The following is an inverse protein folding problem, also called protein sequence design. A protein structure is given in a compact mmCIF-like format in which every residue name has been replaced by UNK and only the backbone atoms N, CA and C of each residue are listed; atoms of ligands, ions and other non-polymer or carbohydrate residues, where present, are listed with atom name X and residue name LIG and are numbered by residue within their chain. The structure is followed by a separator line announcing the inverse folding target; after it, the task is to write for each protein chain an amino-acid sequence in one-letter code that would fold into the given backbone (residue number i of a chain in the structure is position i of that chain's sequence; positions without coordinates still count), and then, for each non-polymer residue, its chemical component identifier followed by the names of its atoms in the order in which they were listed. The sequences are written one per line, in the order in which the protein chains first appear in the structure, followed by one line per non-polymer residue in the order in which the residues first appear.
data_IF_171189258740
#
_entry.id   IF_171189258740
#
_cell.length_a   1.000
_cell.length_b   1.000
_cell.length_c   1.000
_cell.angle_alpha   90.00
_cell.angle_beta   90.00
_cell.angle_gamma   90.00
#
_symmetry.space_group_name_H-M   'P 1'
#
loop_
_entity.id
_entity.type
_entity.pdbx_description
1 polymer ?
#
# COMPACT_ATOMS: atom_id res chain seq x y z
N UNK A 1 -16.89 -11.85 25.84
CA UNK A 1 -16.82 -11.97 24.70
C UNK A 1 -15.93 -12.78 24.25
N UNK A 2 -16.26 -13.56 23.35
CA UNK A 2 -15.02 -14.37 22.73
C UNK A 2 -14.09 -13.04 22.10
N UNK A 3 -12.97 -13.83 21.68
CA UNK A 3 -12.02 -13.84 21.09
C UNK A 3 -11.95 -13.26 19.34
N UNK A 4 -12.46 -12.19 18.63
CA UNK A 4 -12.02 -11.99 17.12
C UNK A 4 -10.92 -13.17 16.31
N UNK A 5 -11.43 -13.83 15.74
CA UNK A 5 -10.27 -14.60 15.32
C UNK A 5 -10.48 -14.41 13.56
N UNK A 6 -9.09 -13.98 12.86
CA UNK A 6 -8.91 -14.05 11.83
C UNK A 6 -8.77 -15.38 11.03
N UNK A 7 -9.39 -15.70 9.72
CA UNK A 7 -9.12 -17.47 9.58
C UNK A 7 -8.79 -17.35 8.37
N UNK A 8 -7.54 -17.75 7.61
CA UNK A 8 -7.34 -17.54 6.13
C UNK A 8 -6.22 -19.06 5.97
N UNK A 9 -6.18 -19.34 4.69
CA UNK A 9 -5.84 -20.65 4.08
C UNK A 9 -4.21 -20.25 3.91
N UNK A 10 -2.92 -21.48 4.10
CA UNK A 10 -1.91 -21.62 3.65
C UNK A 10 -1.57 -20.61 2.42
N UNK A 11 -2.53 -21.04 1.27
CA UNK A 11 -2.68 -20.78 -0.05
C UNK A 11 -2.59 -19.22 -0.03
N UNK A 12 -3.67 -18.52 0.19
CA UNK A 12 -4.11 -17.30 0.55
C UNK A 12 -2.48 -16.68 0.95
N UNK A 13 -2.07 -16.69 2.16
CA UNK A 13 -1.52 -16.31 3.16
C UNK A 13 0.16 -16.37 1.86
N UNK A 14 0.26 -17.59 1.30
CA UNK A 14 1.33 -17.94 0.68
C UNK A 14 1.32 -16.89 -0.76
N UNK A 15 0.56 -16.60 -1.42
CA UNK A 15 -0.02 -15.83 -2.38
C UNK A 15 -0.32 -14.45 -2.50
N UNK A 16 -0.40 -13.65 -0.92
CA UNK A 16 -0.32 -12.72 -0.57
C UNK A 16 1.46 -12.16 0.00
N UNK A 17 1.99 -12.99 0.43
CA UNK A 17 3.34 -12.76 0.08
C UNK A 17 4.20 -12.84 -1.00
N UNK A 18 3.43 -13.77 -1.59
CA UNK A 18 4.31 -13.87 -3.61
C UNK A 18 3.85 -12.60 -4.26
N UNK A 19 2.45 -11.80 -4.41
CA UNK A 19 2.22 -10.31 -4.77
C UNK A 19 3.14 -9.33 -3.73
N UNK A 20 4.23 -9.86 -2.92
CA UNK A 20 4.99 -8.86 -2.09
C UNK A 20 5.93 -8.52 -2.52
N UNK A 21 6.41 -10.04 -2.72
CA UNK A 21 8.21 -9.90 -3.13
C UNK A 21 8.41 -9.68 -4.85
N UNK A 22 7.29 -9.91 -5.51
CA UNK A 22 7.33 -9.62 -6.75
C UNK A 22 7.31 -7.86 -7.07
N UNK A 23 6.88 -7.43 -5.60
CA UNK A 23 6.96 -5.85 -5.92
C UNK A 23 8.38 -5.12 -5.53
N UNK A 24 8.52 -4.14 -5.64
CA UNK A 24 10.10 -3.54 -5.45
C UNK A 24 9.44 -2.16 -4.16
N UNK A 25 8.30 -1.95 -4.20
CA UNK A 25 7.14 -0.86 -3.28
C UNK A 25 6.16 -1.66 -2.57
N UNK A 26 6.12 -0.86 -1.33
CA UNK A 26 4.93 -1.70 -0.81
C UNK A 26 3.46 -1.80 -1.36
N UNK A 27 2.91 -2.93 -1.25
CA UNK A 27 1.67 -2.98 -1.79
C UNK A 27 0.37 -3.22 -0.86
N UNK A 28 -0.35 -2.54 -1.62
CA UNK A 28 -2.09 -2.57 -0.90
C UNK A 28 -3.13 -3.04 -1.51
N UNK A 29 -4.03 -3.66 -1.22
CA UNK A 29 -5.07 -4.13 -1.20
C UNK A 29 -6.38 -4.47 -0.83
N UNK A 30 -7.59 -5.13 -1.56
CA UNK A 30 -9.04 -5.34 -0.72
C UNK A 30 -8.82 -6.90 -0.63
N UNK A 31 -9.10 -7.08 0.66
CA UNK A 31 -9.79 -8.58 1.23
C UNK A 31 -11.24 -8.76 1.11
N UNK A 32 -11.29 -10.02 0.35
CA UNK A 32 -12.20 -10.63 -0.05
C UNK A 32 -12.97 -12.19 0.79
N UNK A 33 -13.95 -12.08 1.29
CA UNK A 33 -14.14 -13.41 2.10
C UNK A 33 -15.83 -13.21 2.69
N UNK A 34 -15.72 -14.02 4.22
CA UNK A 34 -16.83 -13.98 5.14
C UNK A 34 -16.80 -13.74 6.26
N UNK A 35 -17.99 -12.83 7.04
CA UNK A 35 -17.30 -12.58 8.32
C UNK A 35 -18.81 -13.61 9.16
N UNK A 36 -18.47 -14.73 10.06
CA UNK A 36 -19.47 -15.44 11.01
C UNK A 36 -19.76 -14.83 12.56
N UNK A 37 -20.48 -14.57 13.03
CA UNK A 37 -20.98 -14.40 14.41
C UNK A 37 -21.96 -15.49 14.92
N UNK A 38 -21.00 -16.77 15.48
CA UNK A 38 -21.82 -17.63 15.89
C UNK A 38 -21.90 -17.43 17.41
N UNK A 39 -23.33 -17.68 17.68
CA UNK A 39 -23.41 -17.59 19.38
C UNK A 39 -23.28 -19.09 19.94
N UNK A 40 -22.26 -19.05 20.94
CA UNK A 40 -21.23 -20.63 21.32
C UNK A 40 -21.84 -20.73 22.72
N UNK A 41 -22.71 -21.43 23.50
CA UNK A 41 -23.20 -21.57 24.97
C UNK A 41 -22.65 -22.46 25.36
N UNK A 42 -21.71 -22.11 26.15
CA UNK A 42 -20.91 -22.76 27.15
C UNK A 42 -21.73 -23.38 28.51
N UNK A 43 -22.16 -24.90 28.37
CA UNK A 43 -22.38 -25.26 29.35
C UNK A 43 -21.93 -26.03 30.51
N UNK A 44 -21.73 -24.86 31.94
CA UNK A 44 -20.75 -25.05 32.64
C UNK A 44 -21.66 -26.13 33.77
N UNK A 45 -20.98 -27.01 34.87
CA UNK A 45 -21.54 -27.68 35.95
C UNK A 45 -22.32 -26.67 37.08
N UNK A 46 -21.68 -25.12 36.89
CA UNK A 46 -22.72 -24.41 37.37
C UNK A 46 -24.26 -23.89 36.44
N UNK A 47 -24.62 -23.25 37.66
CA UNK A 47 -26.64 -23.39 37.16
C UNK A 47 -26.78 -22.19 35.71
N UNK A 48 -25.54 -21.29 35.61
CA UNK A 48 -25.67 -20.29 34.51
C UNK A 48 -25.10 -20.41 33.29
N UNK A 49 -25.38 -20.10 32.25
CA UNK A 49 -25.49 -21.17 30.98
C UNK A 49 -24.64 -19.77 30.73
N UNK A 50 -23.46 -19.28 29.86
CA UNK A 50 -22.72 -18.34 29.93
C UNK A 50 -22.28 -18.50 28.21
N UNK A 51 -23.99 -17.61 27.85
CA UNK A 51 -23.39 -16.95 26.01
C UNK A 51 -22.21 -16.30 25.78
N UNK A 52 -21.46 -16.54 24.63
CA UNK A 52 -20.65 -16.06 24.21
C UNK A 52 -20.64 -15.99 22.53
N UNK A 53 -20.43 -14.55 21.83
CA UNK A 53 -20.60 -14.75 20.32
C UNK A 53 -19.08 -14.85 20.01
N UNK A 54 -19.03 -15.77 19.07
CA UNK A 54 -17.63 -16.14 18.36
C UNK A 54 -17.76 -15.27 17.23
N UNK A 55 -16.82 -14.33 16.96
CA UNK A 55 -16.69 -13.42 15.22
C UNK A 55 -15.38 -14.21 14.89
N UNK A 56 -15.78 -14.64 13.73
CA UNK A 56 -14.49 -15.60 12.79
C UNK A 56 -15.17 -14.39 11.56
N UNK A 57 -13.39 -14.29 11.13
CA UNK A 57 -13.38 -13.64 9.88
C UNK A 57 -12.73 -14.50 8.39
N UNK A 58 -13.27 -15.06 7.50
CA UNK A 58 -12.88 -15.87 6.93
C UNK A 58 -12.13 -15.38 5.41
N UNK A 59 -11.09 -14.90 4.91
CA UNK A 59 -10.47 -14.64 4.61
C UNK A 59 -10.42 -15.68 3.09
N UNK A 60 -10.75 -15.33 1.83
CA UNK A 60 -11.17 -16.55 0.70
C UNK A 60 -9.96 -16.28 -0.34
N UNK A 61 -9.97 -14.87 -0.39
CA UNK A 61 -9.59 -14.09 -1.65
C UNK A 61 -8.94 -12.76 -1.27
N UNK A 62 -8.07 -12.41 -2.08
CA UNK A 62 -7.42 -10.93 -2.08
C UNK A 62 -7.58 -10.67 -3.09
N UNK A 63 -7.49 -9.00 -3.38
CA UNK A 63 -7.16 -8.08 -4.85
C UNK A 63 -6.04 -7.15 -4.56
N UNK A 64 -5.15 -7.28 -4.83
CA UNK A 64 -3.69 -6.44 -5.02
C UNK A 64 -4.45 -5.32 -5.94
N UNK A 65 -3.58 -4.01 -5.79
CA UNK A 65 -3.83 -2.86 -6.32
C UNK A 65 -2.39 -2.52 -7.08
N UNK A 66 -2.39 -2.04 -8.41
CA UNK A 66 -1.76 -2.27 -8.79
C UNK A 66 -0.69 -1.01 -8.48
N UNK A 67 -1.26 0.16 -7.72
CA UNK A 67 -0.90 1.99 -7.46
C UNK A 67 -0.91 1.97 -6.01
N UNK A 68 0.08 2.36 -5.02
CA UNK A 68 -0.61 3.12 -3.52
C UNK A 68 -1.41 4.00 -4.15
N UNK A 69 -2.31 4.24 -2.88
CA UNK A 69 -3.06 4.98 -2.97
C UNK A 69 -4.24 5.19 -4.06
N UNK A 70 -4.88 3.95 -4.48
CA UNK A 70 -5.52 3.22 -5.96
C UNK A 70 -7.15 4.09 -5.67
N UNK A 71 -7.60 3.46 -3.82
CA UNK A 71 -8.90 4.09 -3.87
C UNK A 71 -8.79 4.84 -2.51
N UNK A 72 -7.83 5.89 -2.45
CA UNK A 72 -7.85 6.74 -1.15
C UNK A 72 -6.88 7.64 -1.19
N UNK A 73 -7.75 9.20 -1.38
CA UNK A 73 -6.52 10.33 -1.33
C UNK A 73 -5.58 10.21 -0.08
N UNK A 74 -4.67 11.79 -0.49
CA UNK A 74 -3.91 12.08 0.97
C UNK A 74 -3.66 12.21 2.30
N UNK A 75 -5.43 12.45 2.54
CA UNK A 75 -5.62 12.94 3.40
C UNK A 75 -6.77 11.39 4.14
N UNK A 76 -6.64 10.58 3.59
CA UNK A 76 -7.26 9.01 3.78
C UNK A 76 -8.83 9.17 3.42
N UNK A 77 -9.56 10.34 2.60
CA UNK A 77 -10.89 9.96 2.19
C UNK A 77 -10.71 9.05 1.17
N UNK A 78 -11.85 7.83 1.00
CA UNK A 78 -12.09 7.03 0.23
C UNK A 78 -12.85 7.14 -0.79
N UNK A 79 -12.59 6.95 -2.29
CA UNK A 79 -13.03 6.99 -3.40
C UNK A 79 -14.13 5.61 -3.79
N UNK A 80 -15.04 5.65 -3.29
CA UNK A 80 -16.11 4.49 -3.48
C UNK A 80 -16.45 4.18 -5.09
N UNK A 81 -16.24 5.06 -6.18
CA UNK A 81 -16.09 4.50 -7.27
C UNK A 81 -14.50 3.87 -7.72
N UNK A 82 -13.68 4.63 -7.26
CA UNK A 82 -12.51 3.79 -7.10
C UNK A 82 -12.21 2.18 -7.12
N UNK A 83 -13.14 2.10 -5.85
CA UNK A 83 -13.42 0.75 -4.64
C UNK A 83 -14.30 -0.14 -5.55
N UNK A 84 -15.43 0.58 -6.07
CA UNK A 84 -16.57 -0.10 -6.87
C UNK A 84 -15.68 -0.84 -8.49
N UNK A 85 -14.88 0.18 -9.05
CA UNK A 85 -13.94 -0.59 -9.95
C UNK A 85 -12.82 -1.62 -9.79
N UNK A 86 -12.24 -1.60 -8.97
CA UNK A 86 -11.66 -2.65 -8.10
C UNK A 86 -11.94 -4.07 -8.07
N UNK A 87 -13.73 -3.82 -8.01
CA UNK A 87 -14.41 -4.96 -7.71
C UNK A 87 -15.55 -5.39 -8.87
N UNK A 88 -15.33 -4.65 -10.03
CA UNK A 88 -16.10 -4.68 -11.02
C UNK A 88 -16.28 -6.32 -11.37
N UNK A 89 -15.26 -7.47 -11.05
CA UNK A 89 -15.24 -8.44 -11.77
C UNK A 89 -15.52 -9.40 -10.54
N UNK A 90 -15.70 -8.72 -9.17
CA UNK A 90 -16.09 -9.70 -8.05
C UNK A 90 -17.62 -9.34 -7.27
N UNK A 91 -18.01 -9.02 -7.65
CA UNK A 91 -19.61 -8.55 -7.29
C UNK A 91 -20.64 -9.33 -6.54
N UNK A 92 -19.73 -10.66 -6.42
CA UNK A 92 -20.37 -11.43 -6.00
C UNK A 92 -20.04 -11.76 -3.95
N UNK A 93 -18.80 -11.30 -4.02
CA UNK A 93 -17.62 -11.36 -2.55
C UNK A 93 -18.36 -10.54 -2.05
N UNK A 94 -18.00 -10.98 -0.74
CA UNK A 94 -18.24 -9.32 0.50
C UNK A 94 -16.58 -8.92 0.33
N UNK A 95 -16.38 -7.44 0.82
CA UNK A 95 -15.41 -6.82 1.09
C UNK A 95 -15.45 -7.63 2.88
N UNK A 96 -14.31 -8.03 3.27
CA UNK A 96 -14.33 -8.05 4.56
C UNK A 96 -13.03 -7.32 5.31
N UNK A 97 -12.54 -7.03 4.41
CA UNK A 97 -11.21 -6.06 4.86
C UNK A 97 -10.12 -5.58 4.01
N UNK A 98 -8.87 -4.93 3.70
CA UNK A 98 -8.40 -4.39 3.04
C UNK A 98 -6.61 -5.07 3.80
N UNK A 99 -5.61 -5.21 3.25
CA UNK A 99 -4.07 -5.07 3.29
C UNK A 99 -2.97 -4.24 2.92
N UNK A 100 -2.36 -3.57 3.66
CA UNK A 100 -0.83 -3.27 3.80
C UNK A 100 0.15 -4.44 3.54
N UNK A 101 1.02 -4.08 2.97
CA UNK A 101 2.29 -4.54 3.34
C UNK A 101 3.52 -3.62 3.00
N UNK A 102 4.40 -3.71 4.04
CA UNK A 102 5.28 -2.61 4.49
C UNK A 102 6.89 -3.11 4.52
N UNK A 103 7.43 -2.60 4.05
CA UNK A 103 9.44 -3.49 4.00
C UNK A 103 9.68 -2.55 5.03
N UNK A 104 10.60 -3.53 6.34
CA UNK A 104 11.64 -2.79 7.07
C UNK A 104 10.83 -1.96 8.25
N UNK A 105 9.39 -2.48 8.53
CA UNK A 105 9.13 -1.56 9.65
C UNK A 105 8.21 -2.38 10.62
N UNK A 106 7.77 -1.27 11.48
CA UNK A 106 7.33 -2.14 13.49
C UNK A 106 5.98 -2.90 12.34
N UNK A 107 5.36 -3.90 13.14
CA UNK A 107 4.09 -4.52 13.01
C UNK A 107 3.11 -3.51 14.10
N UNK A 108 2.81 -2.27 13.40
CA UNK A 108 1.47 -1.47 13.76
C UNK A 108 1.34 -0.65 13.24
N UNK A 109 -0.21 -0.51 13.16
CA UNK A 109 -0.91 0.44 12.33
C UNK A 109 -0.28 2.12 12.19
N UNK A 110 -0.11 2.73 11.11
CA UNK A 110 0.20 3.83 10.80
C UNK A 110 -0.85 4.91 11.08
N UNK A 111 -0.89 5.82 11.23
CA UNK A 111 -1.99 7.13 11.80
C UNK A 111 -2.84 6.71 9.75
N UNK A 112 -2.04 7.08 8.84
CA UNK A 112 -3.16 7.00 7.78
C UNK A 112 -3.73 5.90 7.81
N UNK A 113 -3.23 4.44 8.05
CA UNK A 113 -3.83 3.38 7.91
C UNK A 113 -5.17 3.22 8.60
N UNK A 114 -5.27 3.88 9.67
CA UNK A 114 -6.11 3.75 10.93
C UNK A 114 -7.05 4.69 10.44
N UNK A 115 -6.75 6.06 9.94
CA UNK A 115 -7.94 6.95 9.13
C UNK A 115 -8.38 6.06 7.83
N UNK A 116 -8.00 5.56 6.53
CA UNK A 116 -8.30 4.80 5.86
C UNK A 116 -9.27 3.57 6.51
N UNK A 117 -8.63 3.23 7.21
CA UNK A 117 -9.57 1.94 8.20
C UNK A 117 -11.07 2.33 8.64
N UNK A 118 -11.12 3.65 9.32
CA UNK A 118 -12.63 4.41 9.72
C UNK A 118 -13.36 4.79 8.20
N UNK A 119 -12.74 5.27 7.65
CA UNK A 119 -12.96 5.87 6.38
C UNK A 119 -13.63 4.56 5.60
N UNK A 120 -13.11 3.78 5.13
CA UNK A 120 -13.52 2.38 4.39
C UNK A 120 -14.85 1.52 5.19
N UNK A 121 -14.65 1.47 6.76
CA UNK A 121 -15.65 1.13 7.36
C UNK A 121 -16.66 1.82 6.99
N UNK A 122 -16.97 2.76 6.94
CA UNK A 122 -17.92 4.17 6.94
C UNK A 122 -18.68 3.74 5.46
N UNK A 123 -17.55 3.99 4.37
CA UNK A 123 -17.97 3.96 2.74
C UNK A 123 -18.64 3.05 2.43
N UNK A 124 -18.11 1.92 3.31
CA UNK A 124 -18.90 0.32 2.92
C UNK A 124 -20.04 -0.13 3.44
N UNK A 125 -20.37 0.62 4.23
CA UNK A 125 -21.10 0.73 5.69
C UNK A 125 -21.02 -0.90 6.16
N UNK A 126 -19.57 -1.11 6.65
CA UNK A 126 -19.41 -3.03 7.16
C UNK A 126 -18.39 -2.51 8.48
N UNK A 127 -19.39 -2.19 9.33
CA UNK A 127 -18.44 -1.83 10.96
C UNK A 127 -17.51 -3.45 11.04
N UNK A 128 -17.78 -4.20 10.76
CA UNK A 128 -17.00 -5.69 10.89
C UNK A 128 -15.50 -5.70 9.57
N UNK A 129 -14.86 -4.84 9.64
CA UNK A 129 -13.71 -4.76 8.62
C UNK A 129 -12.34 -4.85 9.46
N UNK A 130 -11.59 -5.76 8.90
CA UNK A 130 -10.23 -6.26 9.51
C UNK A 130 -9.17 -5.48 8.39
N UNK A 131 -8.15 -4.97 9.01
CA UNK A 131 -6.52 -4.89 8.46
C UNK A 131 -5.81 -5.71 8.72
N UNK A 132 -5.09 -6.35 7.50
CA UNK A 132 -3.80 -7.09 7.87
C UNK A 132 -2.81 -6.14 7.08
N UNK A 133 -1.70 -6.34 7.97
CA UNK A 133 -0.56 -5.95 7.69
C UNK A 133 0.44 -6.90 7.50
N UNK A 134 1.41 -7.00 7.11
CA UNK A 134 2.50 -7.45 6.31
C UNK A 134 3.60 -7.01 6.62
N UNK A 135 5.04 -7.72 7.49
CA UNK A 135 6.07 -6.76 7.32
C UNK A 135 7.37 -7.09 7.12
N UNK A 136 7.56 -7.61 6.12
CA UNK A 136 9.11 -8.28 5.41
C UNK A 136 10.21 -7.31 6.02
N UNK A 137 10.76 -7.71 6.63
CA UNK A 137 12.52 -7.61 7.23
C UNK A 137 13.57 -8.42 7.02
N UNK A 138 14.69 -7.96 6.60
CA UNK A 138 15.71 -8.36 6.88
C UNK A 138 16.41 -8.61 8.12
N UNK A 139 16.29 -9.89 8.87
CA UNK A 139 16.80 -9.77 10.28
C UNK A 139 18.65 -9.82 10.42
N UNK A 140 19.31 -9.92 9.05
CA UNK A 140 21.02 -9.37 9.35
C UNK A 140 21.19 -9.14 8.60
N UNK A 141 22.44 -8.17 8.51
CA UNK A 141 22.91 -7.38 7.62
C UNK A 141 23.03 -8.08 6.53
N UNK A 142 23.93 -9.07 6.50
CA UNK A 142 24.15 -9.81 4.91
C UNK A 142 23.19 -10.30 4.34
N UNK A 143 21.77 -10.38 5.11
CA UNK A 143 20.33 -10.67 4.59
C UNK A 143 20.40 -12.26 4.25
N UNK A 144 21.22 -13.23 5.11
CA UNK A 144 21.34 -14.10 5.20
C UNK A 144 19.70 -15.27 5.76
N UNK A 145 18.42 -13.40 6.24
CA UNK A 145 17.98 -14.45 7.59
C UNK A 145 17.09 -13.03 6.72
N UNK A 146 15.73 -13.77 6.63
CA UNK A 146 14.74 -12.91 6.76
C UNK A 146 13.61 -13.32 7.16
N UNK A 147 12.46 -12.24 7.95
CA UNK A 147 11.47 -12.34 8.77
C UNK A 147 10.29 -11.86 8.00
N UNK A 148 9.15 -12.60 7.98
CA UNK A 148 7.74 -11.88 7.43
C UNK A 148 7.21 -12.44 8.40
N UNK A 149 6.64 -11.11 8.71
CA UNK A 149 5.83 -10.90 10.36
C UNK A 149 4.30 -10.47 9.53
N UNK A 150 3.28 -11.02 9.83
CA UNK A 150 1.90 -10.57 9.84
C UNK A 150 0.86 -10.44 10.81
N UNK A 151 -0.30 -9.91 10.85
CA UNK A 151 -1.08 -9.69 11.74
C UNK A 151 -2.02 -9.23 11.40
N UNK A 152 -3.59 -9.50 11.98
CA UNK A 152 -4.36 -8.50 11.60
C UNK A 152 -5.26 -7.56 12.92
N UNK A 153 -5.83 -6.96 12.44
CA UNK A 153 -6.45 -5.80 13.26
C UNK A 153 -7.97 -5.23 12.77
N UNK A 154 -8.37 -5.11 13.87
CA UNK A 154 -10.21 -4.24 13.86
C UNK A 154 -10.03 -3.55 14.30
N UNK A 155 -10.88 -2.55 14.38
CA UNK A 155 -11.14 -1.54 15.35
C UNK A 155 -12.84 -1.58 16.01
N UNK A 156 -12.56 -1.68 16.90
CA UNK A 156 -14.13 -1.13 17.61
C UNK A 156 -13.93 -0.48 18.77
N UNK A 157 -14.45 0.29 18.52
CA UNK A 157 -15.05 1.68 20.03
C UNK A 157 -13.72 2.28 19.83
N UNK A 158 -13.34 2.93 18.58
CA UNK A 158 -12.14 3.63 18.58
C UNK A 158 -11.13 3.12 18.41
N UNK A 159 -11.03 2.18 19.14
CA UNK A 159 -9.37 1.19 19.79
C UNK A 159 -9.11 0.51 18.53
N UNK A 160 -8.02 0.17 17.94
CA UNK A 160 -7.40 -0.57 17.53
C UNK A 160 -6.77 -2.11 18.02
N UNK A 161 -7.43 -2.96 17.71
CA UNK A 161 -7.04 -4.33 18.92
C UNK A 161 -6.31 -5.31 17.78
N UNK A 162 -5.53 -5.99 17.92
CA UNK A 162 -4.51 -6.97 17.38
C UNK A 162 -5.59 -8.56 17.42
N UNK A 163 -6.09 -9.15 16.33
CA UNK A 163 -6.40 -9.91 16.52
C UNK A 163 -5.95 -11.09 15.82
N UNK A 164 -5.87 -12.38 16.47
CA UNK A 164 -4.98 -13.75 16.02
C UNK A 164 -5.60 -14.27 14.68
N UNK A 165 -4.59 -14.31 14.11
CA UNK A 165 -4.26 -15.12 12.89
C UNK A 165 -4.49 -16.53 12.70
N UNK A 166 -5.25 -17.90 12.58
CA UNK A 166 -5.42 -18.93 12.03
C UNK A 166 -4.93 -19.33 11.17
N UNK A 167 -3.83 -19.91 10.68
CA UNK A 167 -3.37 -20.46 9.56
C UNK A 167 -4.06 -22.09 8.95
N UNK A 168 -5.19 -22.06 8.26
CA UNK A 168 -5.55 -23.69 8.41
C UNK A 168 -4.80 -24.50 7.15
N UNK A 169 -4.45 -25.52 8.32
CA UNK A 169 -3.48 -26.41 7.46
C UNK A 169 -4.05 -27.78 7.97
N UNK A 170 -3.55 -28.89 7.10
CA UNK A 170 -3.89 -30.44 7.25
C UNK A 170 -3.27 -31.05 8.69
N UNK A 171 -2.51 -30.49 9.01
CA UNK A 171 -1.84 -31.38 10.40
C UNK A 171 -2.90 -30.87 11.85
N UNK A 172 -3.61 -29.93 11.89
CA UNK A 172 -5.06 -30.11 12.99
C UNK A 172 -5.94 -31.28 12.63
N UNK A 173 -5.86 -32.20 11.60
CA UNK A 173 -6.52 -33.07 11.50
C UNK A 173 -6.60 -34.40 12.67
N UNK A 174 -6.78 -34.23 13.58
CA UNK A 174 -6.32 -34.94 14.95
C UNK A 174 -6.31 -36.94 15.15
N UNK A 175 -6.90 -37.28 13.90
CA UNK A 175 -7.94 -38.55 13.82
C UNK A 175 -6.86 -39.34 12.41
N UNK A 176 -5.79 -40.29 12.38
CA UNK A 176 -4.91 -40.61 11.34
C UNK A 176 -4.75 -42.23 12.11
N UNK A 177 -5.37 -42.46 13.07
CA UNK A 177 -5.58 -44.20 14.14
C UNK A 177 -6.71 -44.69 13.15
N UNK A 178 -5.62 -45.62 12.14
CA UNK A 178 -6.19 -46.99 11.91
C UNK A 178 -6.30 -48.43 12.88
N UNK A 179 -7.48 -48.97 13.29
CA UNK A 179 -7.47 -50.07 13.71
C UNK A 179 -6.99 -51.19 12.69
N UNK A 180 -6.33 -51.90 13.59
CA UNK A 180 -4.90 -52.82 12.68
C UNK A 180 -5.43 -54.18 13.66
N UNK A 181 -5.77 -54.54 14.50
CA UNK A 181 -6.25 -55.68 14.62
C UNK A 181 -7.54 -55.18 15.54
N UNK A 182 -8.76 -56.02 15.11
CA UNK A 182 -9.77 -55.91 15.74
C UNK A 182 -9.81 -57.30 17.25
N UNK A 183 -10.74 -56.74 18.37
CA UNK A 183 -11.36 -57.77 19.59
C UNK A 183 -12.12 -58.57 18.92
N UNK A 184 -11.26 -59.89 19.12
CA UNK A 184 -11.92 -61.08 18.91
C UNK A 184 -13.61 -61.50 19.30
N UNK A 185 -14.71 -61.28 19.21
CA UNK A 185 -16.19 -61.79 19.39
C UNK A 185 -16.65 -63.35 19.17
N UNK A 186 -16.71 -64.12 19.76
CA UNK A 186 -16.84 -65.60 19.26
C UNK A 186 -18.71 -65.77 19.54
N UNK A 187 -19.63 -64.22 19.61
CA UNK A 187 -21.02 -64.47 20.05
C UNK A 187 -21.55 -64.95 18.53
N UNK A 188 -22.08 -66.07 18.38
CA UNK A 188 -22.89 -66.51 16.81
C UNK A 188 -23.80 -65.37 16.43
N UNK A 189 -24.67 -64.82 17.34
CA UNK A 189 -25.63 -63.40 16.94
C UNK A 189 -24.79 -62.08 16.47
N UNK A 190 -23.90 -61.99 16.73
CA UNK A 190 -22.91 -61.00 16.47
C UNK A 190 -22.66 -61.10 14.76
N UNK A 191 -22.04 -62.53 14.41
CA UNK A 191 -21.50 -62.82 13.43
C UNK A 191 -22.91 -62.64 12.18
N UNK A 192 -24.22 -63.57 12.35
CA UNK A 192 -25.25 -63.49 12.02
C UNK A 192 -25.49 -62.12 11.26
N UNK A 193 -25.73 -61.15 12.19
CA UNK A 193 -26.17 -59.67 11.91
C UNK A 193 -25.20 -59.17 11.09
N UNK A 194 -23.59 -59.37 11.42
CA UNK A 194 -22.82 -58.38 10.48
C UNK A 194 -22.63 -59.02 9.08
N UNK A 195 -23.04 -60.50 8.59
CA UNK A 195 -23.49 -61.03 7.75
C UNK A 195 -24.91 -60.66 6.97
N UNK A 196 -25.97 -60.59 7.56
CA UNK A 196 -26.84 -60.01 7.51
C UNK A 196 -26.84 -58.15 6.40
N UNK A 197 -26.28 -58.04 7.50
CA UNK A 197 -26.18 -55.97 7.15
C UNK A 197 -24.46 -56.01 6.43
N UNK A 198 -24.04 -56.73 6.14
CA UNK A 198 -22.55 -56.27 5.77
C UNK A 198 -22.39 -55.66 3.94
N UNK A 199 -23.31 -56.18 3.38
CA UNK A 199 -23.84 -56.11 2.09
C UNK A 199 -24.29 -54.88 1.45
N UNK A 200 -24.52 -53.69 2.64
CA UNK A 200 -24.94 -52.25 2.46
C UNK A 200 -23.36 -51.44 2.66
N UNK A 201 -22.48 -52.21 3.27
CA UNK A 201 -21.43 -50.97 3.34
C UNK A 201 -20.35 -51.99 2.34
N UNK A 202 -19.99 -53.21 2.21
CA UNK A 202 -18.92 -53.79 1.52
C UNK A 202 -19.49 -54.09 0.28
N UNK A 203 -18.74 -53.93 -0.99
CA UNK A 203 -18.51 -54.12 -2.07
C UNK A 203 -18.88 -55.88 -2.14
N UNK A 204 -18.71 -56.26 -3.41
CA UNK A 204 -18.80 -57.70 -3.81
C UNK A 204 -17.09 -58.06 -3.87
N UNK A 205 -16.36 -57.14 -4.14
CA UNK A 205 -14.96 -57.50 -3.99
C UNK A 205 -14.10 -56.90 -2.33
N UNK A 206 -14.99 -57.15 -1.47
CA UNK A 206 -14.54 -56.73 0.08
C UNK A 206 -14.58 -55.61 0.45
N UNK A 207 -14.01 -54.34 -0.29
CA UNK A 207 -13.89 -53.12 0.01
C UNK A 207 -15.04 -52.61 0.55
N UNK A 208 -14.67 -51.29 1.32
CA UNK A 208 -15.92 -50.76 2.02
C UNK A 208 -16.30 -49.69 0.07
N UNK A 209 -17.44 -49.88 0.35
CA UNK A 209 -18.00 -48.76 -1.00
C UNK A 209 -17.74 -47.08 -0.61
N UNK A 210 -17.81 -46.85 0.11
CA UNK A 210 -17.10 -44.96 0.37
C UNK A 210 -15.81 -45.12 0.04
N UNK A 211 -15.19 -45.64 0.25
CA UNK A 211 -13.52 -45.86 0.10
C UNK A 211 -13.74 -45.41 -1.53
N UNK A 212 -14.30 -46.04 -2.24
CA UNK A 212 -14.44 -46.09 -3.68
C UNK A 212 -15.02 -44.83 -4.06
N UNK A 213 -16.29 -44.48 -3.18
CA UNK A 213 -16.84 -43.41 -3.56
C UNK A 213 -16.42 -41.85 -3.35
N UNK A 214 -15.06 -41.87 -2.54
CA UNK A 214 -14.64 -40.80 -1.80
C UNK A 214 -13.29 -40.65 -2.93
N UNK A 215 -12.58 -41.77 -2.96
CA UNK A 215 -11.79 -41.82 -4.00
C UNK A 215 -12.44 -41.31 -5.89
N UNK A 216 -12.82 -41.85 -5.80
CA UNK A 216 -13.74 -40.61 -7.08
C UNK A 216 -14.13 -39.23 -7.32
N UNK A 217 -14.86 -39.21 -6.08
CA UNK A 217 -14.39 -37.93 -5.78
C UNK A 217 -13.64 -36.78 -6.05
N UNK A 218 -12.34 -37.80 -5.18
CA UNK A 218 -11.02 -36.99 -4.66
C UNK A 218 -10.37 -36.81 -6.43
N UNK A 219 -10.42 -37.90 -7.71
CA UNK A 219 -9.96 -38.32 -8.58
C UNK A 219 -10.54 -37.26 -9.40
N UNK A 220 -11.65 -36.73 -9.39
CA UNK A 220 -12.85 -35.92 -10.08
C UNK A 220 -12.77 -34.28 -9.94
N UNK A 221 -12.17 -34.38 -8.89
CA UNK A 221 -11.70 -32.99 -8.20
C UNK A 221 -10.02 -32.64 -8.56
N UNK A 222 -9.48 -33.50 -8.69
CA UNK A 222 -8.39 -33.51 -9.17
C UNK A 222 -7.96 -33.23 -10.66
N UNK A 223 -8.74 -33.62 -11.31
CA UNK A 223 -8.90 -33.82 -12.65
C UNK A 223 -9.12 -31.92 -13.15
N UNK A 224 -10.57 -31.53 -12.56
CA UNK A 224 -10.64 -30.16 -12.59
C UNK A 224 -9.70 -29.18 -11.66
N UNK A 225 -8.62 -29.36 -11.18
CA UNK A 225 -7.86 -29.04 -10.39
C UNK A 225 -6.67 -28.81 -11.78
N UNK A 226 -6.14 -30.12 -12.14
CA UNK A 226 -5.10 -30.48 -13.27
C UNK A 226 -5.61 -29.20 -14.81
N UNK A 227 -6.79 -29.25 -15.06
CA UNK A 227 -7.68 -27.82 -16.03
C UNK A 227 -6.98 -26.80 -15.29
N UNK A 228 -7.76 -26.90 -14.61
CA UNK A 228 -7.94 -25.07 -13.81
C UNK A 228 -6.01 -24.74 -13.79
N UNK A 229 -4.92 -25.76 -13.55
CA UNK A 229 -3.64 -25.32 -13.77
C UNK A 229 -3.17 -25.02 -14.82
N UNK A 230 -3.72 -25.85 -16.23
CA UNK A 230 -3.54 -25.19 -17.68
C UNK A 230 -4.48 -23.92 -17.87
N UNK A 231 -5.14 -23.42 -17.59
CA UNK A 231 -5.84 -22.88 -17.89
C UNK A 231 -4.99 -21.24 -16.87
N UNK A 232 -4.75 -21.53 -15.79
CA UNK A 232 -3.60 -20.71 -15.27
C UNK A 232 -2.18 -20.40 -16.00
N UNK A 233 -1.87 -21.64 -16.60
CA UNK A 233 -0.35 -21.27 -17.50
C UNK A 233 -0.11 -21.07 -18.01
N UNK A 234 -1.55 -21.18 -19.13
CA UNK A 234 -1.86 -20.26 -20.23
C UNK A 234 -1.72 -19.05 -20.36
N UNK A 235 -2.56 -18.53 -19.14
CA UNK A 235 -3.06 -16.67 -18.72
C UNK A 235 -1.37 -16.19 -18.22
N UNK A 236 -0.85 -16.78 -17.64
CA UNK A 236 0.29 -16.19 -16.97
C UNK A 236 1.56 -16.04 -18.08
N UNK A 237 1.77 -17.03 -18.89
CA UNK A 237 2.10 -17.16 -20.11
C UNK A 237 2.08 -15.75 -20.99
N UNK A 238 0.32 -15.92 -21.31
CA UNK A 238 -0.03 -14.02 -22.00
C UNK A 238 0.17 -13.10 -21.03
N UNK A 239 0.10 -13.39 -20.23
CA UNK A 239 0.41 -12.10 -19.03
C UNK A 239 1.70 -11.73 -20.06
N UNK A 240 3.06 -12.40 -19.28
CA UNK A 240 4.30 -12.01 -19.44
C UNK A 240 4.69 -11.50 -21.18
N UNK A 241 3.97 -12.00 -22.20
CA UNK A 241 3.78 -11.28 -23.47
C UNK A 241 3.57 -10.10 -23.18
N UNK A 242 2.23 -9.74 -22.72
CA UNK A 242 1.63 -8.50 -22.94
C UNK A 242 2.41 -7.77 -21.72
N UNK A 243 3.24 -8.07 -20.70
CA UNK A 243 4.13 -7.01 -19.88
C UNK A 243 5.23 -6.37 -20.45
N UNK A 244 6.01 -7.44 -21.37
CA UNK A 244 6.73 -7.64 -22.30
C UNK A 244 6.28 -6.36 -23.21
N UNK A 245 5.42 -6.33 -24.18
CA UNK A 245 5.23 -5.81 -25.09
C UNK A 245 4.65 -3.89 -24.51
N UNK A 246 4.24 -3.99 -23.45
CA UNK A 246 3.77 -2.65 -22.93
C UNK A 246 5.41 -2.11 -22.38
N UNK A 247 6.20 -2.66 -21.78
CA UNK A 247 7.33 -1.98 -21.13
C UNK A 247 8.11 -1.62 -22.33
N UNK A 248 8.02 -2.32 -23.28
CA UNK A 248 8.90 -2.09 -24.83
C UNK A 248 7.91 -0.60 -25.48
N UNK A 249 6.95 -0.88 -25.35
CA UNK A 249 5.79 0.61 -25.96
C UNK A 249 6.54 1.83 -24.92
N UNK A 250 6.05 1.41 -23.79
CA UNK A 250 6.30 2.66 -22.71
C UNK A 250 8.30 2.84 -22.95
N UNK A 251 9.14 2.10 -22.91
CA UNK A 251 10.34 2.92 -23.72
C UNK A 251 10.61 3.40 -24.75
N UNK A 252 10.18 3.15 -25.52
CA UNK A 252 9.95 3.98 -27.28
C UNK A 252 9.24 5.51 -26.97
N UNK A 253 8.20 5.44 -25.89
CA UNK A 253 7.34 6.94 -25.38
C UNK A 253 8.64 7.55 -25.32
N UNK A 254 9.25 7.04 -23.91
CA UNK A 254 10.30 7.93 -23.08
C UNK A 254 11.70 8.38 -23.98
N UNK A 255 12.07 7.57 -24.96
CA UNK A 255 12.76 8.20 -25.98
C UNK A 255 12.56 8.82 -27.24
N UNK A 256 11.63 8.84 -27.39
CA UNK A 256 10.52 9.94 -28.24
C UNK A 256 10.25 10.90 -27.35
N UNK A 257 9.96 11.03 -26.13
CA UNK A 257 10.15 12.43 -25.04
C UNK A 257 10.97 13.24 -25.06
N UNK A 258 12.37 12.58 -24.55
CA UNK A 258 13.75 12.68 -24.32
C UNK A 258 14.11 13.41 -25.92
N UNK A 259 14.21 12.74 -27.29
CA UNK A 259 14.32 13.52 -28.38
C UNK A 259 13.24 14.32 -28.51
N UNK A 260 12.59 15.09 -27.99
CA UNK A 260 11.70 16.32 -28.82
C UNK A 260 11.97 17.33 -26.99
N UNK A 261 12.52 16.64 -26.14
CA UNK A 261 13.18 17.83 -25.47
C UNK A 261 14.53 17.79 -25.59
N UNK A 262 15.07 17.33 -26.54
CA UNK A 262 16.40 18.29 -26.91
C UNK A 262 16.46 18.65 -27.78
N UNK A 263 15.31 19.02 -28.98
CA UNK A 263 15.09 19.54 -30.01
C UNK A 263 14.23 20.66 -29.53
N UNK A 264 14.51 21.75 -28.07
CA UNK A 264 14.85 23.05 -28.48
C UNK A 264 15.57 24.43 -28.99
N UNK A 265 15.63 25.08 -29.71
CA UNK A 265 16.82 25.60 -30.39
C UNK A 265 17.33 26.27 -29.30
N UNK A 266 18.77 25.64 -29.08
CA UNK A 266 19.60 26.74 -28.39
C UNK A 266 19.75 28.00 -28.89
N UNK A 267 18.55 28.70 -27.89
CA UNK A 267 19.49 29.85 -27.96
C UNK A 267 20.33 29.91 -26.99
N UNK A 268 21.65 30.90 -27.27
CA UNK A 268 22.80 31.09 -26.48
C UNK A 268 22.35 31.12 -24.78
N UNK A 269 22.49 30.67 -24.04
CA UNK A 269 22.76 31.05 -22.83
C UNK A 269 22.27 32.66 -22.42
N UNK A 270 21.02 32.82 -22.49
CA UNK A 270 20.49 34.24 -21.74
C UNK A 270 21.75 34.84 -20.81
N UNK A 271 22.32 35.55 -20.93
CA UNK A 271 23.99 36.11 -20.27
C UNK A 271 23.47 36.20 -18.62
N UNK A 272 23.95 35.17 -18.18
CA UNK A 272 23.46 35.25 -16.53
C UNK A 272 23.54 36.51 -15.68
N UNK A 273 23.09 37.63 -15.85
CA UNK A 273 23.35 38.86 -15.21
C UNK A 273 22.53 39.22 -14.14
N UNK A 274 23.66 39.25 -12.72
CA UNK A 274 23.35 39.46 -11.48
C UNK A 274 22.20 40.26 -11.37
N UNK A 275 20.66 40.51 -11.76
CA UNK A 275 20.03 41.32 -11.80
C UNK A 275 20.04 41.95 -10.06
N UNK A 276 20.32 41.43 -9.40
CA UNK A 276 20.38 42.05 -7.80
C UNK A 276 21.53 42.91 -7.58
N UNK A 277 22.38 42.36 -8.05
CA UNK A 277 23.91 43.35 -7.97
C UNK A 277 23.61 44.30 -8.82
N UNK A 278 22.82 44.26 -9.76
CA UNK A 278 22.49 45.50 -10.90
C UNK A 278 22.00 46.58 -10.29
N UNK A 279 20.92 46.24 -9.50
CA UNK A 279 19.89 47.12 -8.98
C UNK A 279 20.84 47.90 -7.78
N UNK A 280 21.21 46.96 -7.09
CA UNK A 280 22.28 47.98 -5.99
C UNK A 280 22.68 48.70 -6.48
N UNK A 281 23.70 48.41 -7.18
CA UNK A 281 24.59 49.36 -7.82
C UNK A 281 24.03 50.86 -8.80
N UNK A 282 22.70 50.59 -9.58
CA UNK A 282 22.57 51.60 -9.77
C UNK A 282 21.31 52.51 -8.83
N UNK A 283 21.30 52.01 -7.62
CA UNK A 283 20.49 52.16 -6.35
C UNK A 283 21.94 53.21 -5.79
N UNK A 284 22.79 52.41 -5.46
CA UNK A 284 23.79 53.46 -4.88
C UNK A 284 24.94 54.65 -5.58
N UNK A 285 25.12 54.47 -6.81
CA UNK A 285 25.62 55.42 -7.21
C UNK A 285 24.56 56.06 -8.90
N UNK A 286 23.35 56.02 -8.81
CA UNK A 286 22.79 57.09 -9.67
C UNK A 286 23.26 58.14 -10.19
N UNK A 287 24.26 58.79 -9.62
CA UNK A 287 24.99 60.18 -10.22
C UNK A 287 25.86 60.00 -11.58
N UNK A 288 26.35 58.63 -12.15
CA UNK A 288 26.60 59.15 -13.52
C UNK A 288 26.82 57.65 -13.85
N UNK A 289 26.46 57.43 -15.48
CA UNK A 289 25.83 56.40 -16.24
C UNK A 289 26.90 55.39 -16.26
N UNK A 290 28.46 56.01 -16.05
CA UNK A 290 29.33 54.87 -16.05
C UNK A 290 29.67 54.31 -14.82
N UNK A 291 29.20 54.27 -13.51
CA UNK A 291 29.30 53.18 -12.70
C UNK A 291 28.41 52.32 -12.98
N UNK A 292 27.39 52.05 -13.91
CA UNK A 292 26.52 50.98 -14.18
C UNK A 292 26.79 50.00 -15.51
N UNK A 293 28.28 50.13 -15.71
CA UNK A 293 28.45 49.74 -16.78
C UNK A 293 29.10 48.43 -16.69
N UNK A 294 28.79 47.15 -17.63
CA UNK A 294 28.64 45.46 -17.45
C UNK A 294 30.20 45.30 -17.75
N UNK A 295 30.06 46.29 -18.71
CA UNK A 295 31.24 45.48 -19.97
C UNK A 295 32.51 46.59 -19.73
N UNK A 296 33.48 45.82 -19.35
CA UNK A 296 34.83 46.80 -19.65
C UNK A 296 35.46 45.99 -21.52
N UNK A 297 36.50 47.24 -21.82
CA UNK A 297 37.53 47.24 -22.79
C UNK A 297 38.77 46.15 -22.27
N UNK A 298 38.98 45.55 -23.07
CA UNK A 298 40.46 44.87 -23.06
C UNK A 298 41.42 45.37 -22.32
N UNK A 299 41.20 47.02 -22.53
CA UNK A 299 42.40 48.39 -22.02
C UNK A 299 41.84 48.45 -20.79
N UNK A 300 40.79 48.13 -19.94
CA UNK A 300 40.09 48.10 -18.59
C UNK A 300 39.13 49.30 -18.72
N UNK A 301 38.87 50.13 -19.33
CA UNK A 301 37.79 51.03 -19.87
C UNK A 301 35.94 50.96 -19.86
N UNK A 302 35.46 51.42 -18.95
CA UNK A 302 34.21 51.14 -18.92
C UNK A 302 33.34 51.43 -20.29
N UNK A 303 32.93 50.56 -20.54
CA UNK A 303 31.71 50.93 -22.08
C UNK A 303 30.10 50.86 -21.28
N UNK A 304 30.00 52.00 -21.47
CA UNK A 304 28.46 52.86 -21.15
C UNK A 304 27.45 51.55 -22.12
N UNK A 305 26.52 51.04 -21.20
CA UNK A 305 25.28 50.59 -22.02
C UNK A 305 24.61 51.53 -22.60
N UNK A 306 24.75 51.61 -23.87
CA UNK A 306 23.46 52.09 -24.68
C UNK A 306 22.04 51.14 -24.57
N UNK A 307 21.83 51.59 -24.20
CA UNK A 307 20.33 50.87 -23.52
C UNK A 307 19.56 51.27 -25.41
N UNK A 308 19.58 49.91 -25.96
CA UNK A 308 17.95 50.32 -26.76
C UNK A 308 17.04 49.28 -26.03
N UNK A 309 16.57 49.97 -25.00
CA UNK A 309 15.17 49.65 -24.83
C UNK A 309 14.37 51.04 -24.50
N UNK A 310 14.14 51.56 -25.95
CA UNK A 310 13.20 52.84 -25.44
C UNK A 310 12.78 52.64 -27.32
N UNK A 311 11.78 52.19 -27.31
CA UNK A 311 10.84 52.01 -28.55
C UNK A 311 9.48 51.22 -28.66
N UNK A 312 8.59 50.88 -27.86
CA UNK A 312 7.39 50.03 -27.58
C UNK A 312 6.37 51.02 -26.62
N UNK A 313 6.00 52.27 -27.62
CA UNK A 313 4.67 52.49 -27.85
C UNK A 313 3.86 52.93 -26.91
N UNK A 314 4.36 54.54 -26.53
CA UNK A 314 2.81 55.66 -26.38
C UNK A 314 2.25 56.02 -27.60
N UNK A 315 1.30 55.42 -27.83
CA UNK A 315 0.21 56.10 -29.23
C UNK A 315 -0.65 55.60 -28.94
N UNK A 316 -1.69 56.00 -28.06
CA UNK A 316 -3.18 56.73 -28.45
C UNK A 316 -3.31 57.62 -27.91
N UNK A 317 -4.08 58.58 -28.66
CA UNK A 317 -4.83 59.92 -28.02
C UNK A 317 -5.84 59.90 -28.23
N UNK A 318 -6.86 60.14 -27.57
CA UNK A 318 -8.22 60.96 -27.32
C UNK A 318 -9.50 60.42 -26.44
N UNK A 319 -9.26 61.75 -25.20
CA UNK A 319 -10.91 61.86 -25.55
C UNK A 319 -12.22 61.14 -24.90
N UNK A 320 -12.57 61.38 -23.12
CA UNK A 320 -13.58 61.92 -23.38
C UNK A 320 -13.95 61.63 -21.54
N UNK A 321 -14.24 62.84 -20.87
CA UNK A 321 -15.28 62.94 -19.95
C UNK A 321 -15.44 62.06 -18.30
N UNK A 322 -15.06 63.25 -17.32
CA UNK A 322 -15.89 63.59 -16.00
C UNK A 322 -15.32 63.15 -14.83
N UNK A 323 -15.33 64.13 -13.61
CA UNK A 323 -15.80 63.51 -12.63
C UNK A 323 -14.74 62.73 -11.72
N UNK A 324 -14.58 63.68 -10.04
CA UNK A 324 -14.18 64.47 -9.54
C UNK A 324 -13.79 64.39 -7.61
N UNK A 325 -13.23 64.67 -7.70
CA UNK A 325 -12.87 65.00 -5.58
C UNK A 325 -12.23 63.56 -5.63
N UNK A 326 -10.98 64.30 -4.40
CA UNK A 326 -10.77 65.55 -3.44
C UNK A 326 -9.55 65.24 -2.85
N UNK A 327 -8.89 66.23 -3.13
CA UNK A 327 -7.94 66.82 -1.47
C UNK A 327 -7.09 65.80 -1.13
N UNK A 328 -5.44 66.36 -1.16
CA UNK A 328 -4.53 66.25 -0.65
C UNK A 328 -4.52 66.75 1.33
N UNK A 329 -3.38 66.93 2.10
CA UNK A 329 -1.94 66.06 1.59
C UNK A 329 -1.19 65.74 3.07
N UNK A 330 0.16 65.74 2.94
CA UNK A 330 1.25 65.50 3.62
C UNK A 330 1.60 64.66 4.27
N UNK A 331 2.84 63.84 4.23
CA UNK A 331 4.38 63.50 4.75
C UNK A 331 4.50 63.70 6.16
N UNK A 332 5.45 63.48 6.67
CA UNK A 332 6.79 62.51 6.68
C UNK A 332 6.66 61.90 8.41
N UNK A 333 7.89 60.73 8.79
CA UNK A 333 9.10 61.07 9.18
C UNK A 333 9.96 59.64 9.42
N UNK A 334 11.23 60.05 9.76
CA UNK A 334 11.91 58.92 8.70
C UNK A 334 12.74 58.01 9.71
N UNK A 335 13.84 58.00 9.87
CA UNK A 335 14.38 56.10 9.20
C UNK A 335 15.33 55.70 11.24
N UNK A 336 15.54 54.36 11.53
CA UNK A 336 16.04 54.24 12.62
C UNK A 336 16.73 52.54 12.56
N UNK A 337 18.01 52.39 11.98
CA UNK A 337 19.03 51.62 12.40
C UNK A 337 18.98 50.38 12.03
N UNK A 338 19.60 49.68 11.30
CA UNK A 338 21.07 48.95 11.37
C UNK A 338 20.99 47.56 12.51
N UNK A 339 21.21 46.41 11.62
CA UNK A 339 22.61 45.60 13.25
C UNK A 339 22.63 44.09 12.00
N UNK A 340 23.50 44.05 11.17
CA UNK A 340 24.43 42.94 10.83
C UNK A 340 25.20 41.99 11.92
N UNK A 341 24.78 41.25 12.43
CA UNK A 341 26.45 39.82 12.89
C UNK A 341 26.06 38.91 12.39
N UNK A 342 27.26 38.41 11.60
CA UNK A 342 28.22 37.42 11.53
C UNK A 342 27.62 35.77 11.49
N UNK A 343 28.35 35.45 10.32
CA UNK A 343 28.13 33.85 9.97
C UNK A 343 29.83 33.64 10.90
N UNK A 344 29.44 32.22 11.45
CA UNK A 344 30.33 31.37 12.12
C UNK A 344 30.62 30.45 11.77
N UNK A 345 31.45 29.68 10.89
CA UNK A 345 31.50 28.63 10.50
C UNK A 345 32.15 27.51 11.25
N UNK A 346 31.72 25.90 11.47
CA UNK A 346 32.45 24.94 11.53
C UNK A 346 32.79 24.44 12.90
N UNK A 347 32.34 23.47 13.31
CA UNK A 347 33.70 22.85 14.13
C UNK A 347 33.03 20.84 13.99
N UNK A 348 33.54 20.08 13.43
CA UNK A 348 32.89 18.97 13.84
C UNK A 348 33.55 17.76 15.23
N UNK A 349 32.71 17.47 15.76
CA UNK A 349 33.12 16.19 16.73
C UNK A 349 32.23 15.47 17.34
N UNK A 350 32.53 14.35 17.15
CA UNK A 350 32.02 13.26 16.74
C UNK A 350 31.82 12.77 18.43
N UNK A 351 30.51 11.94 18.84
CA UNK A 351 30.82 11.34 20.37
C UNK A 351 30.15 9.96 19.92
N UNK A 352 30.46 9.04 19.69
CA UNK A 352 30.14 7.28 20.45
C UNK A 352 29.99 7.50 22.01
N UNK A 353 28.43 6.66 22.15
CA UNK A 353 27.65 6.57 23.40
C UNK A 353 28.29 5.01 23.43
N UNK A 354 28.90 4.25 24.51
CA UNK A 354 29.72 3.80 24.55
C UNK A 354 28.39 2.66 25.40
N UNK A 355 27.98 1.39 25.30
CA UNK A 355 26.72 0.35 25.89
C UNK A 355 27.35 0.64 27.76
N UNK A 356 26.52 0.48 28.61
CA UNK A 356 26.52 -0.09 29.93
C UNK A 356 25.84 -1.36 29.80
N UNK A 357 26.23 -2.18 30.18
CA UNK A 357 25.48 -4.19 30.44
C UNK A 357 25.61 -3.69 32.50
N UNK A 358 23.79 -4.03 33.10
CA UNK A 358 24.03 -4.00 33.98
C UNK A 358 23.75 -5.59 34.22
N UNK A 359 24.25 -5.96 34.98
CA UNK A 359 24.15 -7.76 35.37
C UNK A 359 23.78 -7.28 37.02
N UNK A 360 22.32 -7.55 37.44
CA UNK A 360 21.91 -8.12 38.62
C UNK A 360 20.62 -9.18 38.32
#
# INVERSE_FOLDING_TARGET
MAEPTVRMSGIVLASLMFQHLNSDSDVEGLILGESKFEEQVTISDSQADHIHIEEVYNIQKHIACHKLNSFYNSVGEVDVEAVQKILADNKQESVIGWYRQRRNTDQQMTFREKIVHENLKSSLSNPHMIFVLLTPSKLTSPGSTHRMEYAAFISRSRQFMNVPVLVSNLGLLEQLAYWKVSAPCSAVGYNLTMKKHGSKFFSSNGLLREVNEVNKMNDSLQSELQKACRDVEESERLVETLQADVSALRRRVREKQQSRAGKEPVEDPPEQKNLLLHEAVRALFACSPLFTSQTLTLQAFPVPDVCCDSEQQDQDVSLSDTTAKDQEPVSPLNPGRTNCRKRLRELSVGRERKRRKSKS
#
